data_IF_652857708599
#
_entry.id   IF_652857708599
#
_cell.length_a   1.000
_cell.length_b   1.000
_cell.length_c   1.000
_cell.angle_alpha   90.00
_cell.angle_beta   90.00
_cell.angle_gamma   90.00
#
_symmetry.space_group_name_H-M   'P 1'
#
loop_
_entity.id
_entity.type
_entity.pdbx_description
1 polymer ?
#
# COMPACT_ATOMS: atom_id res chain seq x y z
N UNK A 1 -8.12 -31.86 15.95
CA UNK A 1 -8.87 -31.21 15.06
C UNK A 1 -8.33 -30.01 15.93
N UNK A 2 -7.61 -29.03 15.12
CA UNK A 2 -6.93 -27.96 15.43
C UNK A 2 -7.90 -26.62 14.78
N UNK A 3 -8.57 -26.43 15.34
CA UNK A 3 -9.15 -24.72 15.07
C UNK A 3 -8.40 -23.70 15.15
N UNK A 4 -8.16 -23.54 13.08
CA UNK A 4 -6.95 -22.03 13.33
C UNK A 4 -8.50 -21.26 13.51
N UNK A 5 -8.11 -20.58 15.05
CA UNK A 5 -9.19 -19.24 14.65
C UNK A 5 -8.98 -18.27 13.39
N UNK A 6 -9.48 -18.29 12.92
CA UNK A 6 -9.78 -17.24 11.86
C UNK A 6 -9.98 -15.94 12.46
N UNK A 7 -8.75 -15.19 12.47
CA UNK A 7 -7.93 -14.13 12.76
C UNK A 7 -9.30 -13.11 12.38
N UNK A 8 -10.23 -13.26 12.75
CA UNK A 8 -11.18 -11.85 12.22
C UNK A 8 -10.72 -10.40 11.85
N UNK A 9 -10.08 -10.65 10.94
CA UNK A 9 -9.51 -9.01 10.78
C UNK A 9 -11.03 -7.98 10.55
N UNK A 10 -11.24 -6.83 11.42
CA UNK A 10 -12.44 -6.43 12.14
C UNK A 10 -12.02 -5.42 10.58
N UNK A 11 -12.82 -5.18 9.78
CA UNK A 11 -12.94 -3.33 8.47
C UNK A 11 -13.21 -2.59 9.68
N UNK A 12 -12.99 -1.72 9.86
CA UNK A 12 -12.78 -0.55 10.34
C UNK A 12 -12.79 0.51 9.42
N UNK A 13 -13.87 1.32 9.29
CA UNK A 13 -14.01 2.57 8.00
C UNK A 13 -13.04 3.38 8.33
N UNK A 14 -13.02 3.61 9.44
CA UNK A 14 -11.90 4.94 10.27
C UNK A 14 -10.30 4.32 9.74
N UNK A 15 -10.24 3.16 9.58
CA UNK A 15 -9.00 2.55 8.67
C UNK A 15 -8.67 2.52 7.67
N UNK A 16 -9.66 2.69 6.79
CA UNK A 16 -9.73 2.82 5.59
C UNK A 16 -8.74 3.88 5.20
N UNK A 17 -7.28 3.30 3.71
CA UNK A 17 -6.40 4.35 3.55
C UNK A 17 -6.66 4.01 2.29
N UNK A 18 -7.22 3.66 1.36
CA UNK A 18 -7.72 3.62 0.24
C UNK A 18 -9.14 2.49 -0.18
N UNK A 19 -10.55 3.31 -0.55
CA UNK A 19 -11.38 2.53 -1.12
C UNK A 19 -11.63 2.19 -2.93
N UNK A 20 -11.47 1.32 -3.39
CA UNK A 20 -11.29 1.16 -4.77
C UNK A 20 -11.04 2.31 -5.90
N UNK A 21 -9.85 2.85 -5.11
CA UNK A 21 -9.37 3.73 -6.56
C UNK A 21 -9.13 3.03 -7.46
N UNK A 22 -9.76 3.42 -8.52
CA UNK A 22 -9.29 3.01 -10.34
C UNK A 22 -7.69 4.04 -10.50
N UNK A 23 -6.79 3.89 -10.88
CA UNK A 23 -5.49 4.62 -11.05
C UNK A 23 -5.60 4.53 -12.48
N UNK A 24 -6.61 4.02 -13.19
CA UNK A 24 -6.85 4.16 -14.83
C UNK A 24 -6.97 5.55 -15.04
N UNK A 25 -6.08 6.40 -15.39
CA UNK A 25 -5.84 7.96 -15.69
C UNK A 25 -6.85 9.33 -15.41
N UNK A 26 -7.32 9.00 -14.21
CA UNK A 26 -8.11 10.14 -13.16
C UNK A 26 -7.71 10.42 -11.86
N UNK A 27 -6.48 9.60 -11.31
CA UNK A 27 -5.74 10.44 -10.55
C UNK A 27 -5.35 11.10 -10.24
N UNK A 28 -5.80 12.15 -8.83
CA UNK A 28 -5.24 13.56 -8.62
C UNK A 28 -3.67 13.22 -8.03
N UNK A 29 -2.92 13.49 -8.75
CA UNK A 29 -1.07 13.24 -9.08
C UNK A 29 -1.25 14.34 -7.32
N UNK A 30 -0.94 14.11 -6.32
CA UNK A 30 -0.70 14.84 -5.61
C UNK A 30 1.34 15.02 -5.74
N UNK A 31 1.23 16.06 -6.57
CA UNK A 31 2.39 16.64 -6.74
C UNK A 31 2.68 16.87 -7.98
N UNK A 32 2.26 17.71 -9.13
CA UNK A 32 2.68 18.88 -10.13
C UNK A 32 3.68 18.04 -11.43
N UNK A 33 4.08 16.14 -11.83
CA UNK A 33 4.53 15.86 -12.48
C UNK A 33 4.33 14.50 -12.76
N UNK A 34 3.15 13.75 -13.58
CA UNK A 34 3.01 12.13 -13.53
C UNK A 34 3.50 12.63 -15.40
N UNK A 35 4.60 11.79 -15.33
CA UNK A 35 4.73 11.27 -16.25
C UNK A 35 4.58 9.57 -15.82
N UNK A 36 4.12 9.28 -16.64
CA UNK A 36 4.08 7.22 -16.78
C UNK A 36 5.09 6.51 -15.97
N UNK A 37 5.96 7.13 -16.47
CA UNK A 37 7.15 5.93 -15.00
C UNK A 37 7.73 7.07 -13.80
N UNK A 38 7.15 6.41 -12.51
CA UNK A 38 7.81 6.81 -11.25
C UNK A 38 6.47 7.62 -10.80
N UNK A 39 5.09 7.30 -11.11
CA UNK A 39 3.97 8.14 -10.52
C UNK A 39 3.63 7.52 -9.10
N UNK A 40 4.09 8.41 -7.94
CA UNK A 40 3.58 8.41 -6.68
C UNK A 40 2.14 8.90 -6.34
N UNK A 41 1.49 8.11 -6.26
CA UNK A 41 -0.28 7.84 -5.95
C UNK A 41 -0.09 8.04 -4.41
N UNK A 42 -0.31 9.27 -3.53
CA UNK A 42 -0.45 9.47 -2.29
C UNK A 42 -2.21 9.61 -2.01
N UNK A 43 -3.06 8.48 -1.73
CA UNK A 43 -3.72 8.66 -0.81
C UNK A 43 -4.13 9.64 -0.23
N UNK A 44 -5.02 10.45 -0.19
CA UNK A 44 -5.34 11.81 0.71
C UNK A 44 -5.50 11.38 1.93
N UNK A 45 -5.64 10.06 2.96
CA UNK A 45 -6.07 9.81 3.52
C UNK A 45 -4.91 9.54 4.76
N UNK A 46 -4.96 10.08 5.92
CA UNK A 46 -4.26 10.14 6.92
C UNK A 46 -4.98 9.64 8.11
N UNK A 47 -4.37 8.85 8.81
CA UNK A 47 -5.09 7.63 9.40
C UNK A 47 -3.93 8.30 11.06
N UNK A 48 -4.76 8.98 12.03
CA UNK A 48 -4.24 9.15 13.26
C UNK A 48 -4.34 8.01 13.80
N UNK A 49 -3.32 7.33 14.41
CA UNK A 49 -2.93 6.69 15.15
C UNK A 49 -2.88 6.84 17.00
N UNK A 50 -2.92 7.44 16.98
CA UNK A 50 -2.67 8.55 18.27
C UNK A 50 -1.13 8.22 19.07
N UNK A 51 -0.86 8.71 20.31
CA UNK A 51 -0.15 8.52 21.04
C UNK A 51 0.57 7.16 21.34
N UNK A 52 1.55 6.19 20.73
CA UNK A 52 1.92 5.13 21.80
C UNK A 52 2.42 4.01 20.53
N UNK A 53 2.91 2.75 20.87
CA UNK A 53 2.97 1.92 19.81
C UNK A 53 1.81 1.06 19.39
N UNK A 54 1.99 0.99 18.12
CA UNK A 54 0.90 0.24 17.59
C UNK A 54 1.34 -0.53 16.48
N UNK A 55 0.86 -1.74 16.78
CA UNK A 55 1.29 -3.14 15.71
C UNK A 55 0.03 -3.85 15.12
N UNK A 56 -0.20 -4.16 14.09
CA UNK A 56 -1.55 -4.51 12.83
C UNK A 56 -0.98 -4.77 12.27
N UNK A 57 -1.95 -5.04 10.96
CA UNK A 57 -1.92 -5.25 9.18
C UNK A 57 -2.10 -4.32 8.51
N UNK A 58 -1.24 -3.86 7.51
CA UNK A 58 -1.76 -3.41 6.04
C UNK A 58 -2.75 -4.64 5.54
N UNK A 59 -3.52 -4.11 5.09
CA UNK A 59 -4.53 -5.14 4.03
C UNK A 59 -4.96 -4.48 2.74
N UNK A 60 -4.13 -5.42 2.15
CA UNK A 60 -4.55 -4.85 0.25
C UNK A 60 -5.57 -5.86 -0.56
N UNK A 61 -6.56 -5.72 -0.84
CA UNK A 61 -7.44 -6.36 -1.44
C UNK A 61 -7.37 -6.03 -2.80
N UNK A 62 -6.70 -6.81 -3.78
CA UNK A 62 -6.93 -6.28 -5.49
C UNK A 62 -8.35 -6.49 -5.83
N UNK A 63 -8.78 -5.38 -6.74
CA UNK A 63 -10.28 -5.45 -7.23
C UNK A 63 -10.08 -5.68 -8.58
N UNK A 64 -9.22 -5.19 -9.35
CA UNK A 64 -8.50 -5.45 -10.52
C UNK A 64 -6.93 -5.18 -10.45
N UNK A 65 -6.05 -5.80 -11.79
CA UNK A 65 -4.57 -5.22 -11.71
C UNK A 65 -4.34 -5.81 -13.15
N UNK A 66 -3.62 -5.01 -13.71
CA UNK A 66 -3.08 -5.35 -15.24
C UNK A 66 -1.29 -5.43 -15.54
N UNK A 67 -1.29 -6.77 -15.36
CA UNK A 67 0.45 -6.91 -15.56
C UNK A 67 0.82 -7.43 -16.65
N UNK A 68 0.29 -6.81 -17.49
CA UNK A 68 0.63 -7.56 -19.20
C UNK A 68 1.36 -7.25 -19.69
N UNK A 69 2.23 -6.04 -19.50
CA UNK A 69 2.87 -5.56 -20.18
C UNK A 69 4.62 -6.03 -20.20
N UNK A 70 4.69 -6.41 -18.69
CA UNK A 70 6.04 -7.46 -18.11
C UNK A 70 7.03 -6.42 -17.76
N UNK A 71 6.47 -5.35 -17.51
CA UNK A 71 7.10 -3.79 -17.12
C UNK A 71 6.94 -3.55 -15.88
N UNK A 72 5.33 -4.18 -15.32
CA UNK A 72 4.82 -3.41 -14.35
C UNK A 72 4.70 -3.50 -13.47
N UNK A 73 5.15 -2.75 -12.44
CA UNK A 73 5.60 -2.92 -11.06
C UNK A 73 4.83 -2.20 -9.84
N UNK A 74 4.11 -2.27 -9.11
CA UNK A 74 3.13 -1.80 -7.84
C UNK A 74 4.00 -1.68 -6.83
N UNK A 75 4.30 -0.96 -6.31
CA UNK A 75 4.89 -0.72 -5.02
C UNK A 75 4.11 -0.28 -3.90
N UNK A 76 3.03 -0.44 -3.09
CA UNK A 76 2.36 -0.26 -1.54
C UNK A 76 3.13 0.12 -0.24
N UNK A 77 3.27 0.95 0.16
CA UNK A 77 3.95 1.13 1.04
C UNK A 77 3.02 1.96 1.96
N UNK A 78 2.96 1.71 3.05
CA UNK A 78 2.84 2.33 4.71
C UNK A 78 3.62 3.36 4.96
N UNK A 79 3.49 4.34 5.01
CA UNK A 79 4.26 5.71 5.67
C UNK A 79 3.92 6.19 7.00
N UNK A 80 4.82 6.53 7.58
CA UNK A 80 4.72 6.84 9.35
C UNK A 80 5.06 8.41 9.04
N UNK A 81 4.68 9.45 9.87
CA UNK A 81 5.41 10.80 10.27
C UNK A 81 4.80 11.22 11.41
N UNK A 82 5.23 12.10 12.06
CA UNK A 82 5.01 12.76 13.34
C UNK A 82 4.43 14.20 12.41
N UNK A 83 4.68 14.24 11.67
CA UNK A 83 3.66 16.08 11.20
C UNK A 83 2.04 14.91 10.06
N UNK A 84 1.07 15.51 10.65
CA UNK A 84 -0.19 14.92 10.11
C UNK A 84 -0.23 15.72 8.60
N UNK A 85 0.67 16.46 8.27
CA UNK A 85 -0.09 16.59 6.65
C UNK A 85 0.98 16.11 5.73
N UNK A 86 2.22 15.72 5.87
CA UNK A 86 3.19 15.24 5.59
C UNK A 86 4.23 15.83 4.68
N UNK A 87 3.97 17.11 5.17
CA UNK A 87 4.97 18.61 4.08
C UNK A 87 6.00 18.48 4.57
N UNK A 88 6.80 18.03 5.86
CA UNK A 88 7.83 17.64 6.08
C UNK A 88 8.37 16.32 5.16
N UNK A 89 9.41 16.18 4.43
CA UNK A 89 9.74 15.47 3.61
C UNK A 89 10.87 13.92 4.35
N UNK A 90 10.47 13.78 5.43
CA UNK A 90 10.86 12.77 6.01
C UNK A 90 9.63 11.49 6.74
N UNK A 91 8.59 11.19 5.60
CA UNK A 91 7.89 9.78 5.66
C UNK A 91 8.75 8.58 5.49
N UNK A 92 8.61 8.00 6.45
CA UNK A 92 8.81 6.72 6.86
C UNK A 92 8.52 5.64 6.20
N UNK A 93 9.04 4.35 5.83
CA UNK A 93 8.76 3.70 5.46
C UNK A 93 8.36 2.33 6.22
N UNK A 94 6.79 1.73 6.97
CA UNK A 94 6.68 0.90 8.43
C UNK A 94 6.43 -0.27 7.57
N UNK A 95 6.06 -0.22 6.20
CA UNK A 95 5.20 -2.01 5.11
C UNK A 95 5.41 -1.28 4.63
N UNK A 96 5.46 -2.56 3.17
CA UNK A 96 6.11 -2.47 1.68
C UNK A 96 5.36 -3.67 1.53
N UNK A 97 4.35 -3.69 0.27
CA UNK A 97 4.54 -4.86 -0.59
C UNK A 97 5.15 -4.68 -2.05
N UNK A 98 5.52 -5.09 -2.64
CA UNK A 98 6.05 -5.33 -4.06
C UNK A 98 4.91 -6.24 -5.11
N UNK A 99 4.13 -6.12 -5.79
CA UNK A 99 3.17 -7.01 -6.83
C UNK A 99 3.27 -6.33 -8.37
N UNK A 100 3.06 -7.13 -9.55
CA UNK A 100 3.35 -7.07 -10.45
C UNK A 100 4.02 -7.99 -11.33
N UNK A 101 4.43 -7.50 -12.37
CA UNK A 101 5.24 -8.32 -13.66
C UNK A 101 6.00 -9.40 -12.80
N UNK A 102 5.79 -10.83 -13.49
CA UNK A 102 7.16 -11.88 -12.95
C UNK A 102 8.48 -11.21 -13.46
N UNK A 103 8.68 -10.65 -14.52
CA UNK A 103 10.10 -10.42 -14.98
C UNK A 103 10.78 -9.25 -14.06
N UNK A 104 9.67 -8.31 -13.74
CA UNK A 104 10.51 -7.36 -12.83
C UNK A 104 10.64 -7.94 -11.40
N UNK A 105 9.67 -8.39 -11.05
CA UNK A 105 9.83 -9.08 -9.79
C UNK A 105 11.30 -9.86 -9.50
N UNK A 106 11.49 -10.93 -10.46
CA UNK A 106 12.48 -11.84 -10.51
C UNK A 106 13.67 -11.20 -11.33
N UNK A 107 13.87 -9.68 -11.23
CA UNK A 107 14.40 -8.98 -12.43
C UNK A 107 15.69 -9.57 -12.96
N UNK A 108 14.29 -10.18 -14.29
CA UNK A 108 14.83 -10.90 -15.44
C UNK A 108 13.68 -11.27 -15.79
N UNK A 109 14.04 -12.28 -16.81
CA UNK A 109 13.32 -13.30 -17.94
C UNK A 109 12.38 -14.25 -17.21
N UNK A 110 11.12 -14.42 -16.98
CA UNK A 110 10.57 -15.86 -16.71
C UNK A 110 10.18 -15.90 -15.10
N UNK A 111 9.61 -14.38 -14.43
CA UNK A 111 8.78 -14.75 -13.47
C UNK A 111 7.41 -14.79 -13.18
N UNK A 112 6.77 -15.52 -12.31
CA UNK A 112 5.39 -15.53 -12.03
C UNK A 112 5.42 -14.11 -12.09
N UNK A 113 3.68 -13.71 -12.33
CA UNK A 113 3.12 -12.61 -11.73
C UNK A 113 2.60 -12.40 -10.24
N UNK A 114 2.59 -11.35 -9.70
CA UNK A 114 2.09 -11.52 -8.06
C UNK A 114 0.55 -9.95 -8.40
N UNK A 115 0.05 -10.47 -7.85
CA UNK A 115 -1.20 -9.73 -7.91
C UNK A 115 -2.37 -10.72 -8.63
N UNK A 116 -3.41 -10.69 -8.95
CA UNK A 116 -4.34 -10.99 -9.21
C UNK A 116 -5.72 -10.32 -8.73
N UNK A 117 -6.55 -10.05 -9.37
CA UNK A 117 -8.47 -9.65 -9.54
C UNK A 117 -8.55 -10.73 -8.13
N UNK A 118 -9.06 -10.35 -6.82
CA UNK A 118 -9.29 -11.07 -5.89
C UNK A 118 -8.32 -11.32 -4.60
N UNK A 119 -7.25 -11.14 -4.93
CA UNK A 119 -6.21 -11.64 -4.22
C UNK A 119 -5.76 -10.57 -3.00
N UNK A 120 -5.98 -11.00 -1.83
CA UNK A 120 -5.72 -10.70 -0.61
C UNK A 120 -4.35 -10.51 -0.40
N UNK A 121 -3.27 -9.40 0.23
CA UNK A 121 -2.14 -9.20 0.97
C UNK A 121 -2.38 -8.38 1.96
N UNK A 122 -1.79 -9.23 3.53
CA UNK A 122 -1.59 -9.03 4.74
C UNK A 122 -0.07 -9.04 5.20
N UNK A 123 0.57 -7.77 5.16
CA UNK A 123 1.45 -7.04 5.82
C UNK A 123 1.70 -6.58 7.24
N UNK A 124 2.45 -7.05 7.71
CA UNK A 124 2.60 -6.70 9.36
C UNK A 124 3.31 -5.19 8.95
N UNK A 125 2.60 -4.36 10.05
CA UNK A 125 3.71 -3.12 10.31
C UNK A 125 3.74 -2.86 12.09
N UNK A 126 4.31 -1.74 12.48
CA UNK A 126 4.64 -1.50 13.66
C UNK A 126 4.53 0.16 13.38
N UNK A 127 4.06 0.93 13.89
CA UNK A 127 4.44 2.00 13.65
C UNK A 127 5.60 3.14 14.47
N UNK A 128 6.00 2.25 14.71
CA UNK A 128 8.13 2.20 15.11
C UNK A 128 9.34 1.76 14.20
N UNK A 129 10.31 2.86 14.10
CA UNK A 129 11.28 2.65 13.14
C UNK A 129 12.34 3.39 14.23
N UNK A 130 13.57 2.52 14.54
CA UNK A 130 14.71 3.07 15.11
C UNK A 130 14.67 3.76 16.44
N UNK A 131 13.64 3.43 17.16
CA UNK A 131 13.49 4.37 18.56
C UNK A 131 12.53 5.23 18.62
N UNK A 132 12.24 5.76 16.92
CA UNK A 132 10.75 6.44 16.98
C UNK A 132 9.75 6.37 16.57
N UNK A 133 8.61 6.28 17.34
CA UNK A 133 7.10 6.02 17.15
C UNK A 133 6.30 7.07 16.48
N UNK A 134 5.26 7.31 15.09
CA UNK A 134 4.92 7.62 14.54
C UNK A 134 3.70 7.67 14.55
N UNK A 135 3.10 9.13 14.57
CA UNK A 135 1.95 9.19 14.92
C UNK A 135 0.67 9.35 14.08
N UNK A 136 1.39 9.43 12.79
CA UNK A 136 0.52 9.49 11.72
C UNK A 136 0.85 8.18 10.19
N UNK A 137 -0.39 7.70 9.99
CA UNK A 137 0.23 6.93 8.92
C UNK A 137 -0.81 7.36 7.89
N UNK A 138 -0.11 6.87 6.38
CA UNK A 138 -1.00 6.96 5.18
C UNK A 138 -0.31 5.85 4.26
N UNK A 139 -1.15 5.51 3.23
CA UNK A 139 -0.51 4.20 2.15
C UNK A 139 -0.03 5.72 0.79
N UNK A 140 1.01 5.10 0.28
CA UNK A 140 1.11 5.57 -0.94
C UNK A 140 1.65 4.47 -1.87
N UNK A 141 1.27 4.52 -3.20
CA UNK A 141 1.54 3.52 -4.43
C UNK A 141 2.74 4.13 -5.63
N UNK A 142 3.81 3.32 -5.96
CA UNK A 142 4.47 3.65 -6.48
C UNK A 142 4.45 2.59 -8.18
N UNK A 143 3.82 3.42 -9.09
CA UNK A 143 3.65 2.40 -10.25
C UNK A 143 4.63 2.77 -11.25
N UNK A 144 4.76 1.35 -11.62
CA UNK A 144 6.20 1.43 -12.76
C UNK A 144 5.51 0.84 -13.87
N UNK A 145 6.09 0.87 -15.38
CA UNK A 145 5.46 -0.04 -16.07
C UNK A 145 4.45 1.18 -17.31
N UNK A 146 4.66 0.79 -18.68
CA UNK A 146 4.16 1.60 -19.79
C UNK A 146 2.34 1.43 -19.67
N UNK A 147 1.65 0.56 -18.72
CA UNK A 147 0.14 0.27 -18.95
C UNK A 147 0.12 0.49 -17.22
N UNK A 148 0.73 0.85 -16.31
CA UNK A 148 0.03 0.03 -14.94
C UNK A 148 -0.99 0.62 -14.53
N UNK A 149 -1.78 0.27 -14.32
CA UNK A 149 -3.55 -0.17 -13.55
C UNK A 149 -3.84 -0.95 -12.56
N UNK A 150 -3.88 -0.24 -11.20
CA UNK A 150 -4.40 -1.46 -10.82
C UNK A 150 -5.73 -0.58 -9.74
N UNK A 151 -6.71 -1.50 -9.36
CA UNK A 151 -7.79 -0.82 -8.53
C UNK A 151 -7.80 -1.46 -7.04
N UNK A 152 -7.44 -1.25 -6.12
CA UNK A 152 -7.39 -2.19 -4.70
C UNK A 152 -8.40 -1.19 -3.87
N UNK A 153 -8.68 -1.89 -2.61
CA UNK A 153 -9.04 -1.56 -0.99
C UNK A 153 -7.76 -1.41 -0.40
N UNK A 154 -7.36 -0.47 0.29
CA UNK A 154 -6.29 -0.47 1.26
C UNK A 154 -6.62 -0.44 3.00
N UNK A 155 -6.69 -0.83 3.56
CA UNK A 155 -7.07 -0.71 4.99
C UNK A 155 -5.99 -1.32 6.53
N UNK A 156 -6.56 -0.47 7.38
CA UNK A 156 -5.17 -1.09 8.50
C UNK A 156 -6.03 -2.06 9.44
N UNK A 157 -5.91 -3.47 10.02
CA UNK A 157 -6.02 -3.52 11.52
C UNK A 157 -5.52 -3.82 12.49
N UNK A 158 -5.79 -3.33 13.47
CA UNK A 158 -4.57 -3.09 14.64
C UNK A 158 -5.16 -3.94 15.64
N UNK A 159 -4.16 -4.50 16.31
CA UNK A 159 -3.71 -5.30 17.29
C UNK A 159 -4.34 -4.48 18.07
N UNK A 160 -5.23 -4.98 19.28
CA UNK A 160 -5.72 -4.27 20.34
C UNK A 160 -5.35 -5.40 21.57
#
# INVERSE_FOLDING_TARGET
MTTYLKEDFLFDADLVLEDSLDTNGDVEVIDGAASYAGSILAVETVIDLGDGLVEGYMIVDIDDIEPHGNDELYIIKLQGNNDGDFADATAYDLAQISIGAGEVLANGTGGTDVGAAGDRFVVPFRNEQNGTVYRYVRCIQVLTGASADITDTIWLSIKR
#
